data_IF_780091664245
#
_entry.id   IF_780091664245
#
_cell.length_a   1.000
_cell.length_b   1.000
_cell.length_c   1.000
_cell.angle_alpha   90.00
_cell.angle_beta   90.00
_cell.angle_gamma   90.00
#
_symmetry.space_group_name_H-M   'P 1'
#
loop_
_entity.id
_entity.type
_entity.pdbx_description
1 polymer ?
#
# COMPACT_ATOMS: atom_id res chain seq x y z
N UNK A 1 -2.76 -1.41 12.27
CA UNK A 1 -4.51 -2.06 10.97
C UNK A 1 -3.99 -1.89 9.72
N UNK A 2 -4.42 -2.68 8.90
CA UNK A 2 -3.88 -2.52 7.69
C UNK A 2 -4.95 -1.84 7.41
N UNK A 3 -5.45 -0.92 5.84
CA UNK A 3 -6.14 0.02 5.24
C UNK A 3 -6.84 -1.09 4.58
N UNK A 4 -8.72 -1.09 4.84
CA UNK A 4 -9.24 -1.72 3.97
C UNK A 4 -8.95 -1.01 2.38
N UNK A 5 -9.05 -2.03 1.58
CA UNK A 5 -9.09 -1.82 -0.42
C UNK A 5 -10.19 -1.89 -0.77
N UNK A 6 -10.41 -0.57 -1.95
CA UNK A 6 -11.99 -0.59 -2.25
C UNK A 6 -11.70 -0.41 -4.27
N UNK A 7 -12.00 -1.14 -4.85
CA UNK A 7 -11.73 -1.18 -6.15
C UNK A 7 -12.86 -1.15 -6.85
N UNK A 8 -12.58 0.17 -7.98
CA UNK A 8 -13.85 0.47 -9.00
C UNK A 8 -13.26 -0.66 -9.82
N UNK A 9 -14.72 -1.11 -10.39
CA UNK A 9 -15.01 -2.23 -11.49
C UNK A 9 -15.90 -1.27 -12.43
N UNK A 10 -16.03 -1.51 -13.68
CA UNK A 10 -17.03 -1.21 -14.47
C UNK A 10 -16.78 -1.10 -16.29
N UNK A 11 -17.75 -1.15 -17.14
CA UNK A 11 -17.44 -1.02 -18.43
C UNK A 11 -16.17 0.49 -18.67
N UNK A 12 -15.92 0.52 -19.64
CA UNK A 12 -15.27 1.72 -20.28
C UNK A 12 -16.22 2.72 -20.56
N UNK A 13 -15.96 3.94 -20.28
CA UNK A 13 -16.67 5.63 -20.17
C UNK A 13 -18.12 5.30 -19.45
N UNK A 14 -17.89 4.26 -18.38
CA UNK A 14 -19.39 4.72 -17.48
C UNK A 14 -18.97 5.42 -16.54
N UNK A 15 -17.60 6.38 -16.13
CA UNK A 15 -17.22 7.49 -15.55
C UNK A 15 -16.04 6.81 -14.24
N UNK A 16 -15.21 5.57 -14.53
CA UNK A 16 -14.39 5.44 -13.67
C UNK A 16 -13.75 5.82 -12.53
N UNK A 17 -12.91 6.54 -14.03
CA UNK A 17 -11.93 7.63 -13.06
C UNK A 17 -12.20 8.71 -12.89
N UNK A 18 -13.39 9.34 -13.50
CA UNK A 18 -13.75 10.65 -12.93
C UNK A 18 -14.14 10.62 -11.41
N UNK A 19 -15.15 9.42 -10.94
CA UNK A 19 -15.39 8.45 -9.53
C UNK A 19 -13.86 8.73 -9.13
N UNK A 20 -12.96 8.21 -9.18
CA UNK A 20 -11.56 7.83 -8.54
C UNK A 20 -11.12 9.16 -8.38
N UNK A 21 -10.71 10.12 -8.98
CA UNK A 21 -10.66 11.84 -9.42
C UNK A 21 -11.18 12.28 -8.16
N UNK A 22 -12.59 11.96 -7.95
CA UNK A 22 -13.70 12.75 -7.20
C UNK A 22 -13.63 11.94 -5.66
N UNK A 23 -13.47 11.11 -5.58
CA UNK A 23 -12.99 10.23 -4.54
C UNK A 23 -11.84 10.44 -3.83
N UNK A 24 -10.42 10.71 -4.61
CA UNK A 24 -9.48 11.10 -4.06
C UNK A 24 -9.24 12.38 -3.52
N UNK A 25 -10.01 13.19 -4.68
CA UNK A 25 -10.29 14.98 -4.21
C UNK A 25 -10.85 15.03 -3.22
N UNK A 26 -11.73 14.57 -2.68
CA UNK A 26 -12.63 14.94 -1.71
C UNK A 26 -11.71 14.71 -0.20
N UNK A 27 -11.10 13.65 -0.58
CA UNK A 27 -10.27 13.20 0.73
C UNK A 27 -9.06 12.92 1.34
N UNK A 28 -8.15 13.94 -0.16
CA UNK A 28 -7.18 14.10 0.08
C UNK A 28 -6.24 14.76 1.36
N UNK A 29 -6.22 13.94 2.62
CA UNK A 29 -5.23 14.23 3.54
C UNK A 29 -3.82 14.58 3.22
N UNK A 30 -3.48 15.73 3.07
CA UNK A 30 -1.79 15.98 2.44
C UNK A 30 -1.21 14.94 2.38
N UNK A 31 -1.01 14.45 0.81
CA UNK A 31 0.72 13.65 0.76
C UNK A 31 1.38 14.42 0.21
N UNK A 32 2.37 14.67 1.15
CA UNK A 32 3.74 15.24 0.57
C UNK A 32 4.48 14.85 -0.38
N UNK A 33 4.69 15.46 -1.85
CA UNK A 33 5.16 15.49 -2.39
C UNK A 33 6.60 14.78 -2.69
N UNK A 34 6.82 13.41 -2.18
CA UNK A 34 8.10 12.60 -1.83
C UNK A 34 8.78 12.65 -3.31
N UNK A 35 10.23 13.12 -3.84
CA UNK A 35 10.68 13.06 -4.85
C UNK A 35 11.51 12.22 -4.86
N UNK A 36 10.64 11.52 -6.30
CA UNK A 36 11.07 10.27 -7.00
C UNK A 36 9.48 9.55 -7.05
N UNK A 37 8.45 9.25 -6.50
CA UNK A 37 6.85 8.69 -6.62
C UNK A 37 6.69 9.68 -7.63
N UNK A 38 6.56 8.91 -9.06
CA UNK A 38 5.43 9.53 -9.98
C UNK A 38 4.02 9.33 -9.62
N UNK A 39 2.78 10.38 -9.50
CA UNK A 39 1.56 10.00 -9.46
C UNK A 39 0.67 8.96 -10.01
N UNK A 40 1.30 8.06 -9.99
CA UNK A 40 0.31 6.78 -10.68
C UNK A 40 -0.79 7.46 -10.22
N UNK A 41 -1.86 7.72 -11.33
CA UNK A 41 -3.74 7.29 -10.90
C UNK A 41 -4.31 6.13 -10.64
N UNK A 42 -3.41 5.24 -9.85
CA UNK A 42 -4.11 3.66 -10.10
C UNK A 42 -4.52 3.46 -8.47
N UNK A 43 -4.29 4.30 -7.47
CA UNK A 43 -4.67 3.59 -5.96
C UNK A 43 -4.54 5.57 -5.38
N UNK A 44 -5.28 5.86 -4.43
CA UNK A 44 -5.80 6.73 -3.61
C UNK A 44 -5.85 6.28 -2.17
N UNK A 45 -5.27 7.14 -1.37
CA UNK A 45 -5.39 7.02 -0.27
C UNK A 45 -7.10 8.13 -0.27
N UNK A 46 -8.02 7.30 0.70
CA UNK A 46 -9.56 7.94 0.98
C UNK A 46 -9.50 7.84 2.32
N UNK A 47 -10.22 9.26 3.25
CA UNK A 47 -10.92 8.96 4.12
C UNK A 47 -12.25 9.10 4.37
N UNK A 48 -13.45 8.97 4.45
CA UNK A 48 -14.64 8.70 5.30
C UNK A 48 -14.92 8.69 6.44
N UNK A 49 -15.40 9.82 7.27
CA UNK A 49 -16.37 9.38 8.95
C UNK A 49 -15.29 9.18 9.65
N UNK A 50 -13.77 9.46 9.53
CA UNK A 50 -12.62 8.72 10.31
C UNK A 50 -12.33 7.48 9.98
N UNK A 51 -12.86 6.95 8.80
CA UNK A 51 -12.33 5.60 8.03
C UNK A 51 -11.42 5.86 7.30
N UNK A 52 -9.94 5.36 7.13
CA UNK A 52 -9.35 5.52 5.51
C UNK A 52 -9.29 3.89 5.13
N UNK A 53 -9.32 4.25 3.99
CA UNK A 53 -9.36 3.47 3.39
C UNK A 53 -8.19 3.43 1.52
N UNK A 54 -7.85 2.64 0.77
CA UNK A 54 -7.06 2.60 -0.29
C UNK A 54 -8.09 2.44 -1.75
N UNK A 55 -7.80 3.45 -2.27
CA UNK A 55 -9.13 3.43 -3.30
C UNK A 55 -7.92 2.91 -4.46
N UNK A 56 -8.91 1.79 -5.46
CA UNK A 56 -7.85 1.63 -6.63
C UNK A 56 -8.92 1.68 -7.78
N UNK A 57 -8.03 2.04 -8.67
CA UNK A 57 -8.86 2.27 -10.31
C UNK A 57 -8.25 1.11 -11.00
N UNK A 58 -9.01 -0.12 -11.07
CA UNK A 58 -9.29 -1.11 -12.12
C UNK A 58 -9.16 -0.79 -13.77
N UNK A 59 -9.72 0.23 -14.09
CA UNK A 59 -10.07 0.90 -15.26
C UNK A 59 -8.78 1.99 -15.84
N UNK A 60 -7.89 1.87 -17.13
CA UNK A 60 -7.07 2.72 -17.76
C UNK A 60 -7.12 2.32 -19.23
N UNK A 61 -7.30 1.28 -19.62
CA UNK A 61 -6.62 0.77 -20.98
C UNK A 61 -8.39 0.62 -21.80
N UNK A 62 -8.37 2.05 -22.68
CA UNK A 62 -9.76 1.89 -23.53
C UNK A 62 -9.37 0.93 -24.76
N UNK A 63 -10.06 0.40 -25.04
CA UNK A 63 -9.89 -1.01 -25.98
C UNK A 63 -10.78 -0.92 -27.29
N UNK A 64 -9.68 -1.09 -28.76
CA UNK A 64 -11.00 -0.85 -29.99
C UNK A 64 -11.42 -1.39 -30.38
N UNK A 65 -11.60 -2.66 -29.76
CA UNK A 65 -13.20 -3.70 -30.14
C UNK A 65 -14.13 -3.82 -29.25
N UNK A 66 -15.45 -4.37 -29.52
CA UNK A 66 -16.29 -5.24 -28.88
C UNK A 66 -15.58 -6.61 -28.03
N UNK A 67 -15.40 -6.96 -28.45
CA UNK A 67 -14.86 -8.77 -27.98
C UNK A 67 -13.56 -8.48 -26.74
N UNK A 68 -13.02 -7.17 -27.42
CA UNK A 68 -12.14 -7.07 -26.23
C UNK A 68 -12.52 -6.38 -24.84
N UNK A 69 -13.74 -5.41 -25.30
CA UNK A 69 -14.23 -5.11 -23.64
C UNK A 69 -14.48 -5.84 -22.86
N UNK A 70 -15.21 -7.37 -22.99
CA UNK A 70 -15.55 -8.21 -22.10
C UNK A 70 -14.91 -8.70 -21.38
N UNK A 71 -13.53 -9.12 -22.39
CA UNK A 71 -12.30 -9.70 -21.67
C UNK A 71 -11.72 -8.59 -20.67
N UNK A 72 -11.50 -8.01 -21.35
CA UNK A 72 -10.75 -6.78 -20.00
C UNK A 72 -11.95 -6.15 -18.88
N UNK A 73 -12.97 -6.24 -18.80
CA UNK A 73 -13.91 -6.25 -17.64
C UNK A 73 -13.99 -6.97 -16.69
N UNK A 74 -13.91 -8.21 -17.47
CA UNK A 74 -13.54 -9.82 -16.46
C UNK A 74 -12.34 -10.14 -15.86
N UNK A 75 -11.18 -9.07 -16.75
CA UNK A 75 -9.60 -9.13 -15.87
C UNK A 75 -10.04 -8.00 -14.81
N UNK A 76 -10.67 -7.08 -14.87
CA UNK A 76 -10.66 -6.28 -13.92
C UNK A 76 -11.53 -6.37 -12.91
N UNK A 77 -12.87 -7.07 -13.57
CA UNK A 77 -13.53 -7.47 -11.99
C UNK A 77 -12.52 -9.11 -11.14
N UNK A 78 -11.86 -10.00 -11.84
CA UNK A 78 -10.87 -10.42 -11.69
C UNK A 78 -9.88 -10.01 -10.18
N UNK A 79 -9.44 -9.22 -11.03
CA UNK A 79 -8.50 -8.39 -10.29
C UNK A 79 -8.72 -8.05 -8.95
N UNK A 80 -10.43 -7.32 -8.48
CA UNK A 80 -10.75 -6.58 -8.15
C UNK A 80 -11.31 -7.74 -6.79
N UNK A 81 -11.62 -8.75 -7.39
CA UNK A 81 -12.05 -9.77 -6.70
C UNK A 81 -11.32 -10.76 -5.81
N UNK A 82 -9.39 -10.50 -6.28
CA UNK A 82 -8.33 -11.14 -5.82
C UNK A 82 -7.54 -10.20 -4.98
N UNK A 83 -8.64 -8.81 -4.72
CA UNK A 83 -7.23 -7.56 -3.91
C UNK A 83 -8.35 -7.05 -3.47
N UNK A 84 -9.40 -6.42 -3.48
CA UNK A 84 -10.20 -5.84 -2.75
C UNK A 84 -11.18 -6.02 -1.55
N UNK A 85 -11.03 -5.35 -0.56
CA UNK A 85 -12.31 -6.05 0.57
C UNK A 85 -13.17 -5.44 0.05
N UNK A 86 -13.77 -4.55 -0.37
CA UNK A 86 -14.82 -3.89 -1.19
C UNK A 86 -14.99 -3.97 -2.63
N UNK A 87 -16.06 -3.42 -3.33
CA UNK A 87 -15.74 -3.34 -4.44
C UNK A 87 -17.10 -2.32 -4.80
N UNK A 88 -16.64 -1.66 -6.00
CA UNK A 88 -17.75 -0.42 -6.28
C UNK A 88 -17.93 -0.66 -8.17
N UNK A 89 -18.91 -1.39 -7.94
CA UNK A 89 -19.42 -1.94 -9.41
C UNK A 89 -20.01 -0.77 -9.79
N UNK A 90 -19.49 0.42 -11.41
CA UNK A 90 -20.02 1.28 -11.65
C UNK A 90 -20.66 1.05 -12.95
N UNK A 91 -21.90 1.43 -13.19
CA UNK A 91 -22.59 1.70 -14.54
C UNK A 91 -23.04 3.06 -14.55
N UNK A 92 -23.57 2.70 -15.77
CA UNK A 92 -24.17 4.39 -16.53
C UNK A 92 -25.52 4.13 -16.91
N UNK A 93 -26.64 5.42 -16.25
CA UNK A 93 -27.61 5.16 -16.09
C UNK A 93 -28.69 5.54 -17.65
N UNK A 94 -27.65 6.29 -18.61
CA UNK A 94 -28.15 6.98 -19.67
C UNK A 94 -27.84 5.43 -21.00
N UNK A 95 -26.83 4.41 -20.69
CA UNK A 95 -26.96 3.62 -21.68
C UNK A 95 -27.34 2.38 -21.68
N UNK A 96 -28.49 2.33 -20.08
CA UNK A 96 -29.23 1.13 -19.50
C UNK A 96 -28.40 0.30 -19.25
N UNK A 97 -28.89 -0.96 -18.42
CA UNK A 97 -28.45 -2.39 -18.45
C UNK A 97 -27.88 -2.93 -20.41
N UNK A 98 -26.91 -3.55 -19.74
CA UNK A 98 -26.31 -4.14 -21.17
C UNK A 98 -25.48 -5.70 -20.59
N UNK A 99 -25.65 -6.70 -21.85
CA UNK A 99 -24.84 -7.64 -21.02
C UNK A 99 -24.17 -8.30 -20.27
N UNK A 100 -23.02 -7.08 -21.02
CA UNK A 100 -21.77 -6.60 -20.72
C UNK A 100 -21.53 -6.59 -19.03
N UNK A 101 -22.22 -6.02 -18.13
CA UNK A 101 -22.64 -5.51 -16.89
C UNK A 101 -23.21 -6.61 -16.48
N UNK A 102 -24.38 -7.55 -16.84
CA UNK A 102 -24.86 -8.81 -16.30
C UNK A 102 -23.30 -9.57 -16.21
N UNK A 103 -23.01 -10.09 -17.17
CA UNK A 103 -21.79 -11.06 -16.94
C UNK A 103 -20.61 -10.50 -15.85
N UNK A 104 -20.47 -9.37 -15.94
CA UNK A 104 -19.29 -9.02 -14.59
C UNK A 104 -20.44 -9.01 -13.40
N UNK A 105 -21.28 -8.56 -13.43
CA UNK A 105 -22.38 -8.99 -11.74
C UNK A 105 -22.80 -10.09 -11.70
N UNK A 106 -22.76 -11.25 -12.24
CA UNK A 106 -22.27 -12.65 -12.34
C UNK A 106 -21.43 -12.94 -11.34
N UNK A 107 -20.24 -12.47 -11.84
CA UNK A 107 -18.75 -12.94 -11.31
C UNK A 107 -18.78 -11.80 -10.59
N UNK A 108 -18.79 -11.13 -10.00
CA UNK A 108 -18.75 -10.62 -8.85
C UNK A 108 -19.96 -11.51 -7.17
N UNK A 109 -21.18 -11.16 -8.09
CA UNK A 109 -21.87 -12.31 -7.31
C UNK A 109 -21.27 -13.90 -6.47
N UNK A 110 -20.69 -14.43 -7.61
CA UNK A 110 -20.05 -15.43 -7.18
C UNK A 110 -19.30 -15.36 -6.16
N UNK A 111 -18.01 -14.40 -6.17
CA UNK A 111 -17.03 -14.31 -5.58
C UNK A 111 -16.91 -13.82 -3.99
N UNK A 112 -18.10 -14.23 -3.44
CA UNK A 112 -18.57 -13.57 -1.97
C UNK A 112 -18.31 -12.36 -1.72
N UNK A 113 -17.60 -11.51 -2.01
CA UNK A 113 -16.86 -10.08 -1.80
C UNK A 113 -18.38 -9.10 -1.96
N UNK A 114 -17.87 -8.29 -0.57
CA UNK A 114 -19.03 -6.95 -0.53
C UNK A 114 -19.08 -6.01 -2.13
N UNK A 115 -20.08 -6.11 -2.16
CA UNK A 115 -19.65 -5.23 -3.95
C UNK A 115 -21.01 -4.00 -4.10
N UNK A 116 -20.76 -2.99 -3.63
CA UNK A 116 -21.52 -1.66 -3.85
C UNK A 116 -21.87 -1.28 -5.47
N UNK A 117 -23.22 -1.34 -5.67
CA UNK A 117 -23.52 -1.22 -6.99
C UNK A 117 -23.52 0.57 -7.06
N UNK A 118 -23.13 1.23 -8.27
CA UNK A 118 -22.76 3.06 -7.96
C UNK A 118 -24.31 2.93 -9.48
N UNK A 119 -25.13 3.33 -9.54
CA UNK A 119 -25.12 4.01 -11.02
C UNK A 119 -24.96 5.67 -11.36
N UNK A 120 -24.11 5.56 -11.84
CA UNK A 120 -23.30 7.03 -12.38
C UNK A 120 -24.34 7.81 -13.79
N UNK A 121 -23.77 9.12 -13.34
CA UNK A 121 -24.51 9.76 -14.64
C UNK A 121 -26.13 10.55 -14.22
N UNK A 122 -26.29 10.00 -13.19
CA UNK A 122 -27.44 10.59 -12.38
C UNK A 122 -27.71 12.09 -12.60
N UNK A 123 -27.33 12.93 -13.50
CA UNK A 123 -27.27 14.33 -13.04
C UNK A 123 -29.11 15.30 -12.52
N UNK A 124 -29.79 14.26 -12.48
CA UNK A 124 -31.16 14.75 -12.83
C UNK A 124 -31.71 13.08 -12.04
N UNK A 125 -32.17 13.31 -10.63
CA UNK A 125 -32.97 12.53 -9.87
C UNK A 125 -34.61 12.60 -10.62
N UNK A 126 -35.09 13.61 -11.01
CA UNK A 126 -36.85 13.89 -11.87
C UNK A 126 -36.26 13.09 -12.83
N UNK A 127 -35.31 13.13 -13.77
CA UNK A 127 -35.21 12.65 -15.11
C UNK A 127 -35.09 11.29 -15.10
N UNK A 128 -33.64 10.61 -14.39
CA UNK A 128 -33.48 9.45 -14.22
C UNK A 128 -33.30 8.15 -13.20
N UNK A 129 -34.78 9.03 -12.25
CA UNK A 129 -35.04 8.20 -11.04
C UNK A 129 -35.70 6.96 -11.39
N UNK A 130 -36.65 6.70 -12.61
CA UNK A 130 -37.07 5.22 -12.38
C UNK A 130 -36.04 4.21 -13.51
N UNK A 131 -35.22 4.81 -13.98
CA UNK A 131 -34.45 4.23 -14.87
C UNK A 131 -33.17 3.39 -14.14
N UNK A 132 -33.00 4.14 -12.34
CA UNK A 132 -32.17 3.23 -11.51
C UNK A 132 -32.83 2.03 -11.31
N UNK A 133 -34.07 1.64 -11.05
CA UNK A 133 -34.50 0.81 -10.66
C UNK A 133 -34.07 -0.84 -11.95
N UNK A 134 -33.88 -0.03 -12.76
CA UNK A 134 -33.27 -1.30 -14.15
C UNK A 134 -32.47 -2.18 -13.50
N UNK A 135 -31.34 -1.43 -12.74
CA UNK A 135 -30.42 -2.17 -12.31
C UNK A 135 -30.46 -2.95 -10.88
N UNK A 136 -31.40 -3.21 -10.44
CA UNK A 136 -31.93 -4.40 -9.37
C UNK A 136 -31.27 -5.60 -10.33
N UNK A 137 -31.98 -5.76 -11.70
CA UNK A 137 -31.75 -6.95 -11.87
C UNK A 137 -29.84 -7.79 -12.51
N UNK A 138 -29.54 -7.11 -11.89
CA UNK A 138 -28.26 -6.87 -11.51
C UNK A 138 -27.93 -7.91 -10.23
N UNK A 139 -29.00 -7.91 -9.21
CA UNK A 139 -29.09 -8.95 -7.83
C UNK A 139 -27.33 -8.81 -7.17
N UNK A 140 -26.85 -7.08 -6.96
CA UNK A 140 -25.95 -7.02 -6.47
C UNK A 140 -26.22 -6.23 -5.17
N UNK A 141 -27.59 -5.61 -4.77
CA UNK A 141 -27.86 -5.39 -3.75
C UNK A 141 -28.39 -4.08 -4.32
N UNK A 142 -29.01 -2.76 -3.00
CA UNK A 142 -29.51 -1.76 -3.89
C UNK A 142 -28.69 -0.53 -4.00
N UNK A 143 -28.85 -0.51 -5.92
CA UNK A 143 -28.24 0.45 -6.44
C UNK A 143 -28.22 1.86 -6.38
N UNK A 144 -26.83 2.83 -5.45
CA UNK A 144 -26.60 3.88 -5.61
C UNK A 144 -26.43 4.71 -6.57
N UNK A 145 -27.45 5.93 -6.72
CA UNK A 145 -27.11 6.59 -7.86
C UNK A 145 -26.03 8.04 -7.19
N UNK A 146 -25.63 8.51 -8.62
CA UNK A 146 -24.54 8.96 -8.14
C UNK A 146 -24.40 9.91 -9.41
N UNK A 147 -23.84 10.85 -9.78
CA UNK A 147 -22.81 11.63 -10.50
C UNK A 147 -22.10 12.25 -9.99
N UNK A 148 -20.77 11.23 -10.81
CA UNK A 148 -19.71 12.03 -10.66
C UNK A 148 -18.80 12.90 -11.01
N UNK A 149 -19.50 13.55 -12.16
CA UNK A 149 -19.06 14.64 -12.71
C UNK A 149 -19.12 15.72 -11.71
N UNK A 150 -20.92 16.09 -11.50
CA UNK A 150 -21.57 16.69 -10.56
C UNK A 150 -21.45 16.68 -9.01
N UNK A 151 -20.65 15.71 -8.76
CA UNK A 151 -20.26 15.28 -7.30
C UNK A 151 -21.80 15.28 -6.42
N UNK A 152 -22.75 14.67 -6.99
CA UNK A 152 -23.99 14.18 -6.10
C UNK A 152 -24.24 12.91 -6.14
N UNK A 153 -24.86 12.57 -4.47
CA UNK A 153 -24.91 11.16 -4.62
C UNK A 153 -23.32 10.35 -3.77
N UNK A 154 -22.13 11.06 -3.81
CA UNK A 154 -21.00 10.29 -3.09
C UNK A 154 -20.66 10.47 -1.82
N UNK A 155 -21.81 11.20 -0.97
CA UNK A 155 -21.64 10.88 0.53
C UNK A 155 -22.50 9.41 0.24
N UNK A 156 -23.44 9.32 0.50
CA UNK A 156 -24.47 8.11 -0.13
C UNK A 156 -23.60 6.62 -0.35
N UNK A 157 -22.82 7.04 -1.38
CA UNK A 157 -22.02 5.81 -1.79
C UNK A 157 -20.83 5.80 -1.26
N UNK A 158 -19.97 6.21 -0.20
CA UNK A 158 -19.15 6.39 0.68
C UNK A 158 -19.92 5.68 2.14
N UNK A 159 -20.96 6.26 2.31
CA UNK A 159 -21.67 5.78 3.63
C UNK A 159 -21.68 4.01 3.28
N UNK A 160 -22.51 3.84 2.08
CA UNK A 160 -22.50 2.38 1.78
C UNK A 160 -21.38 1.43 1.65
N UNK A 161 -20.39 2.21 1.18
CA UNK A 161 -18.95 1.36 1.18
C UNK A 161 -18.37 1.41 2.64
N UNK A 162 -18.82 2.27 3.21
CA UNK A 162 -17.90 2.26 4.71
C UNK A 162 -18.71 1.17 5.47
N UNK A 163 -20.21 1.51 5.29
CA UNK A 163 -20.88 -0.35 6.23
C UNK A 163 -20.07 -1.19 6.02
N UNK A 164 -19.30 -1.85 5.03
CA UNK A 164 -18.64 -2.86 4.37
C UNK A 164 -17.12 -3.21 5.64
N UNK A 165 -16.76 -1.81 5.55
CA UNK A 165 -15.60 -1.94 6.73
C UNK A 165 -15.90 -2.58 8.02
N UNK A 166 -16.26 -3.76 7.98
CA UNK A 166 -16.73 -4.59 9.40
C UNK A 166 -15.81 -4.67 10.77
N UNK A 167 -16.21 -5.08 11.88
CA UNK A 167 -15.95 -4.98 13.45
C UNK A 167 -14.85 -5.84 13.17
N UNK A 168 -14.51 -7.06 12.24
CA UNK A 168 -13.46 -7.53 12.13
C UNK A 168 -11.92 -6.75 11.73
N UNK A 169 -12.16 -5.47 11.94
CA UNK A 169 -10.64 -4.74 12.28
C UNK A 169 -10.28 -5.01 13.75
N UNK A 170 -11.02 -5.60 14.25
CA UNK A 170 -10.98 -5.93 15.93
C UNK A 170 -9.97 -7.31 16.12
N UNK A 171 -10.36 -8.09 15.22
CA UNK A 171 -9.91 -9.63 15.47
C UNK A 171 -8.44 -9.64 15.07
N UNK A 172 -8.04 -8.99 13.77
CA UNK A 172 -6.36 -8.63 13.30
C UNK A 172 -5.86 -7.81 14.65
N UNK A 173 -5.93 -7.65 15.17
CA UNK A 173 -5.46 -6.95 16.56
C UNK A 173 -4.78 -7.91 17.38
N UNK A 174 -4.95 -9.61 17.62
CA UNK A 174 -4.69 -10.65 18.17
C UNK A 174 -3.53 -11.11 17.59
N UNK A 175 -3.52 -11.11 16.62
CA UNK A 175 -2.39 -11.72 15.33
C UNK A 175 -0.58 -11.19 15.46
N UNK A 176 -0.17 -11.42 16.52
CA UNK A 176 1.19 -10.62 16.76
C UNK A 176 3.03 -11.59 15.72
N UNK A 177 1.70 -12.61 14.52
CA UNK A 177 2.94 -12.98 13.84
C UNK A 177 3.26 -11.98 13.21
N UNK A 178 4.48 -12.11 12.12
CA UNK A 178 4.99 -11.36 11.28
C UNK A 178 4.43 -11.44 10.19
N UNK A 179 3.59 -10.46 9.50
CA UNK A 179 3.23 -10.55 8.50
C UNK A 179 4.11 -9.45 6.97
N UNK A 180 4.57 -10.59 5.87
CA UNK A 180 5.73 -10.70 5.32
C UNK A 180 5.17 -10.37 3.89
N UNK A 181 5.47 -9.35 2.83
CA UNK A 181 4.99 -9.39 1.53
C UNK A 181 6.29 -9.46 0.60
N UNK A 182 6.46 -10.39 -0.60
CA UNK A 182 7.46 -9.99 -1.18
C UNK A 182 7.33 -9.67 -2.87
N UNK A 183 7.81 -8.72 -2.95
CA UNK A 183 7.11 -7.42 -4.16
C UNK A 183 8.55 -7.60 -4.65
N UNK A 184 8.36 -6.62 -6.01
CA UNK A 184 9.16 -6.71 -7.13
C UNK A 184 8.82 -6.83 -8.45
N UNK A 185 9.28 -6.65 -10.05
CA UNK A 185 9.37 -6.65 -10.82
C UNK A 185 9.01 -8.45 -11.09
N UNK A 186 8.15 -8.38 -12.56
CA UNK A 186 8.00 -9.54 -12.99
C UNK A 186 9.53 -10.54 -13.07
N UNK A 187 9.95 -11.40 -12.98
CA UNK A 187 10.46 -12.60 -13.20
C UNK A 187 11.98 -12.59 -12.13
N UNK A 188 12.03 -11.24 -11.36
CA UNK A 188 13.32 -11.38 -10.48
C UNK A 188 13.26 -12.02 -9.47
N UNK A 189 12.58 -13.21 -9.21
CA UNK A 189 12.72 -14.58 -8.82
C UNK A 189 12.02 -14.51 -7.42
N UNK A 190 10.85 -13.81 -7.29
CA UNK A 190 10.04 -14.05 -5.77
C UNK A 190 9.21 -15.28 -5.68
N UNK A 191 9.01 -16.09 -6.85
CA UNK A 191 8.54 -17.33 -6.69
C UNK A 191 9.60 -18.43 -6.22
N UNK A 192 10.65 -18.37 -6.73
CA UNK A 192 11.99 -19.26 -6.22
C UNK A 192 12.09 -18.83 -5.01
N UNK A 193 12.21 -17.37 -4.23
CA UNK A 193 12.52 -17.28 -3.14
C UNK A 193 11.60 -17.96 -2.17
N UNK A 194 9.74 -17.82 -2.79
CA UNK A 194 8.91 -18.87 -1.35
C UNK A 194 9.18 -19.86 -2.12
N UNK A 195 9.58 -20.78 -3.13
CA UNK A 195 9.33 -22.10 -3.03
C UNK A 195 10.66 -22.93 -2.30
N UNK A 196 11.76 -21.96 -2.21
CA UNK A 196 13.07 -21.99 -1.68
C UNK A 196 12.65 -21.97 0.00
N UNK A 197 12.09 -21.02 0.49
CA UNK A 197 11.83 -21.08 2.11
C UNK A 197 10.86 -22.08 2.42
N UNK A 198 9.78 -22.22 1.69
CA UNK A 198 8.66 -23.68 1.58
C UNK A 198 9.24 -24.94 1.45
N UNK A 199 10.25 -25.17 1.16
CA UNK A 199 11.29 -26.10 0.90
C UNK A 199 12.14 -26.66 1.90
N UNK A 200 12.91 -24.98 2.51
CA UNK A 200 13.73 -25.65 3.82
C UNK A 200 13.24 -25.25 5.12
N UNK A 201 11.93 -25.07 5.46
CA UNK A 201 11.41 -24.80 6.68
C UNK A 201 9.78 -25.33 6.65
N UNK A 202 9.67 -25.91 8.24
CA UNK A 202 8.31 -26.21 7.94
C UNK A 202 7.24 -25.70 7.81
N UNK A 203 6.93 -25.98 7.13
CA UNK A 203 5.51 -25.37 6.42
C UNK A 203 4.33 -26.04 7.04
N UNK A 204 3.47 -25.24 7.82
CA UNK A 204 2.12 -25.16 8.49
C UNK A 204 1.06 -24.89 7.64
N UNK A 205 0.86 -25.81 6.77
CA UNK A 205 -0.48 -25.32 5.88
C UNK A 205 -1.60 -25.77 6.65
N UNK A 206 -1.97 -24.37 7.70
CA UNK A 206 -3.40 -24.35 8.73
C UNK A 206 -4.51 -24.57 7.11
N UNK A 207 -4.70 -25.82 6.70
CA UNK A 207 -6.40 -25.59 6.12
C UNK A 207 -7.70 -25.30 7.84
N UNK A 208 -7.21 -24.34 8.48
CA UNK A 208 -8.04 -23.89 9.23
C UNK A 208 -9.41 -23.40 8.53
N UNK A 209 -10.38 -24.76 8.25
CA UNK A 209 -11.49 -23.77 8.14
C UNK A 209 -12.67 -23.05 8.90
N UNK A 210 -12.27 -21.67 8.31
CA UNK A 210 -13.28 -20.35 9.38
C UNK A 210 -12.61 -19.51 9.29
N UNK A 211 -11.52 -18.71 8.26
CA UNK A 211 -11.09 -17.98 8.30
C UNK A 211 -11.15 -17.51 6.85
N UNK A 212 -12.06 -17.42 6.33
CA UNK A 212 -12.60 -17.21 5.15
C UNK A 212 -11.98 -16.09 4.31
N UNK A 213 -11.01 -15.54 4.30
CA UNK A 213 -9.96 -14.18 3.95
C UNK A 213 -8.96 -14.58 2.94
N UNK A 214 -8.73 -15.69 3.20
CA UNK A 214 -6.96 -15.46 2.73
C UNK A 214 -6.67 -16.97 1.91
N UNK A 215 -6.72 -17.67 0.92
CA UNK A 215 -6.49 -19.06 0.73
C UNK A 215 -5.24 -18.81 -0.16
N UNK A 216 -4.64 -17.59 -0.36
CA UNK A 216 -3.62 -16.69 -0.89
C UNK A 216 -2.59 -16.84 0.01
N UNK A 217 -1.86 -16.58 1.42
CA UNK A 217 -1.35 -16.45 2.28
C UNK A 217 -0.24 -17.78 2.58
N UNK A 218 0.68 -17.78 2.84
CA UNK A 218 1.40 -19.21 3.59
C UNK A 218 1.95 -18.82 4.86
N UNK A 219 1.76 -20.00 5.74
CA UNK A 219 2.47 -19.86 7.15
C UNK A 219 3.75 -20.20 7.26
N UNK A 220 4.99 -20.09 7.48
CA UNK A 220 6.11 -20.36 7.40
C UNK A 220 7.07 -20.53 8.34
N UNK A 221 6.79 -21.55 9.66
CA UNK A 221 7.62 -21.45 10.69
C UNK A 221 9.26 -22.16 10.55
N UNK A 222 10.65 -21.10 10.99
CA UNK A 222 11.59 -21.16 10.91
C UNK A 222 11.89 -20.63 12.68
N UNK A 223 13.19 -21.63 12.82
CA UNK A 223 13.59 -21.51 14.11
C UNK A 223 12.35 -21.11 15.49
N UNK A 224 11.63 -21.85 15.14
CA UNK A 224 10.34 -21.47 16.26
C UNK A 224 9.58 -20.63 16.13
N UNK A 225 9.70 -19.22 14.93
CA UNK A 225 9.06 -18.46 15.55
C UNK A 225 7.82 -18.64 13.69
N UNK A 226 6.67 -18.21 14.12
CA UNK A 226 5.78 -18.14 12.65
C UNK A 226 5.72 -17.01 11.92
N UNK A 227 5.85 -17.14 10.85
CA UNK A 227 5.73 -15.61 9.88
C UNK A 227 4.16 -16.17 8.69
N UNK A 228 3.45 -14.97 8.87
CA UNK A 228 3.08 -15.44 7.17
C UNK A 228 3.34 -14.80 5.85
N UNK A 229 3.20 -15.26 4.97
CA UNK A 229 3.54 -14.48 4.05
C UNK A 229 2.52 -14.67 3.30
N UNK A 230 2.09 -13.22 2.60
CA UNK A 230 1.23 -12.40 1.96
C UNK A 230 1.31 -12.71 0.64
N UNK A 231 0.24 -12.99 0.09
CA UNK A 231 0.28 -13.36 -1.70
C UNK A 231 0.73 -14.05 -2.34
N UNK A 232 1.20 -15.22 -1.63
CA UNK A 232 1.99 -16.60 -2.25
C UNK A 232 1.42 -17.10 -3.49
N UNK A 233 0.10 -17.34 -3.43
CA UNK A 233 -0.45 -18.09 -4.32
C UNK A 233 -0.37 -17.77 -5.48
N UNK A 234 -0.68 -15.85 -5.81
CA UNK A 234 -0.34 -14.84 -6.94
C UNK A 234 0.86 -15.33 -7.32
N UNK A 235 2.02 -15.65 -6.49
CA UNK A 235 3.30 -15.96 -6.99
C UNK A 235 4.01 -17.22 -7.62
N UNK A 236 2.58 -18.50 -6.92
CA UNK A 236 2.80 -19.77 -7.32
C UNK A 236 2.14 -19.72 -8.80
N UNK A 237 1.20 -19.16 -9.33
CA UNK A 237 0.02 -19.46 -10.38
C UNK A 237 1.15 -18.71 -11.51
N UNK A 238 1.93 -19.43 -12.31
CA UNK A 238 2.36 -19.01 -13.89
C UNK A 238 1.61 -18.23 -14.84
N UNK A 239 1.18 -17.02 -14.38
CA UNK A 239 0.29 -16.22 -15.31
C UNK A 239 0.22 -16.46 -17.11
N UNK A 240 -0.43 -16.98 -17.44
CA UNK A 240 -0.15 -16.87 -19.08
C UNK A 240 -0.67 -15.71 -19.54
N UNK A 241 -0.69 -14.73 -19.00
CA UNK A 241 -1.13 -13.35 -19.01
C UNK A 241 -0.06 -12.27 -20.13
N UNK A 242 0.04 -12.05 -21.31
CA UNK A 242 1.12 -11.38 -21.71
C UNK A 242 0.08 -9.51 -21.75
N UNK A 243 0.71 -8.91 -21.49
CA UNK A 243 0.72 -7.31 -21.67
C UNK A 243 0.03 -6.47 -20.63
N UNK A 244 -1.10 -7.06 -20.47
CA UNK A 244 -1.48 -6.24 -19.16
C UNK A 244 -0.94 -6.51 -17.70
N UNK A 245 0.35 -6.62 -17.84
CA UNK A 245 0.67 -7.46 -16.56
C UNK A 245 1.21 -6.10 -15.43
N UNK A 246 1.58 -5.08 -15.82
CA UNK A 246 2.20 -4.02 -15.54
C UNK A 246 1.34 -3.50 -14.39
N UNK A 247 0.20 -3.14 -14.41
CA UNK A 247 -1.06 -2.24 -13.65
C UNK A 247 -1.99 -3.30 -12.62
N UNK A 248 -2.14 -4.78 -13.15
CA UNK A 248 -2.42 -5.29 -12.38
C UNK A 248 -1.13 -6.00 -11.05
N UNK A 249 0.23 -5.80 -11.65
CA UNK A 249 1.45 -5.89 -10.77
C UNK A 249 1.44 -4.99 -9.40
N UNK A 250 1.26 -3.58 -10.19
CA UNK A 250 1.13 -2.65 -9.18
C UNK A 250 -0.16 -2.51 -8.08
N UNK A 251 -0.90 -3.02 -8.48
CA UNK A 251 -2.54 -3.38 -7.57
C UNK A 251 -2.58 -4.50 -6.69
N UNK A 252 -1.71 -5.66 -6.90
CA UNK A 252 -1.56 -6.24 -6.19
C UNK A 252 -0.22 -6.35 -5.10
N UNK A 253 0.73 -5.43 -5.83
CA UNK A 253 1.86 -4.66 -4.92
C UNK A 253 1.10 -3.72 -3.82
N UNK A 254 0.11 -2.93 -4.37
CA UNK A 254 -0.33 -2.30 -3.22
C UNK A 254 -1.26 -3.29 -2.14
N UNK A 255 -1.72 -3.98 -2.69
CA UNK A 255 -2.98 -5.35 -1.64
C UNK A 255 -1.57 -5.89 -0.85
N UNK A 256 -0.55 -6.25 -0.86
CA UNK A 256 0.26 -7.17 -0.41
C UNK A 256 0.83 -5.88 0.68
N UNK A 257 1.15 -5.34 0.04
CA UNK A 257 2.14 -4.02 1.04
C UNK A 257 1.09 -3.34 1.94
N UNK A 258 -0.30 -3.14 1.97
CA UNK A 258 -1.38 -2.70 2.88
C UNK A 258 -1.66 -4.04 3.74
N UNK A 259 -0.84 -5.71 3.20
CA UNK A 259 -1.68 -6.28 4.25
C UNK A 259 -0.25 -6.72 5.12
N UNK A 260 0.90 -6.28 4.70
CA UNK A 260 2.28 -6.83 5.10
C UNK A 260 2.32 -5.76 6.55
N UNK A 261 3.04 -6.35 7.22
CA UNK A 261 4.45 -5.83 8.55
C UNK A 261 5.75 -5.10 7.51
N UNK A 262 6.48 -6.62 6.77
CA UNK A 262 7.62 -6.24 6.80
C UNK A 262 7.51 -6.24 5.49
N UNK A 263 7.92 -5.69 4.29
CA UNK A 263 7.83 -5.49 2.62
C UNK A 263 9.86 -5.86 2.36
N UNK A 264 9.56 -7.37 1.33
CA UNK A 264 10.43 -7.81 1.02
C UNK A 264 11.10 -6.90 -0.50
N UNK A 265 11.61 -6.36 -0.83
CA UNK A 265 11.90 -5.79 -2.20
C UNK A 265 12.66 -6.44 -2.82
N UNK A 266 12.78 -7.27 -3.64
CA UNK A 266 13.47 -8.70 -4.64
C UNK A 266 14.33 -7.43 -5.80
N UNK A 267 15.46 -7.83 -6.14
CA UNK A 267 15.87 -7.19 -7.14
C UNK A 267 16.51 -7.98 -8.07
N UNK A 268 16.69 -7.90 -9.12
CA UNK A 268 17.49 -8.83 -9.72
C UNK A 268 18.81 -8.50 -10.16
N UNK A 269 19.95 -8.93 -9.36
CA UNK A 269 21.70 -8.60 -9.42
C UNK A 269 21.99 -8.34 -10.83
N UNK A 270 21.16 -9.15 -12.04
CA UNK A 270 22.01 -9.02 -12.97
C UNK A 270 21.38 -7.71 -14.01
N UNK A 271 20.74 -7.19 -13.54
CA UNK A 271 20.04 -6.38 -14.30
C UNK A 271 20.26 -4.80 -13.43
N UNK A 272 20.35 -4.92 -12.11
CA UNK A 272 20.65 -4.01 -11.06
C UNK A 272 19.34 -3.40 -10.51
N UNK A 273 19.35 -2.40 -9.97
CA UNK A 273 17.42 -1.77 -9.90
C UNK A 273 17.42 -0.45 -10.58
N UNK A 274 16.10 -0.67 -10.79
CA UNK A 274 15.20 0.38 -11.67
C UNK A 274 14.76 1.15 -11.33
N UNK A 275 14.08 2.22 -12.06
CA UNK A 275 12.91 3.32 -11.99
C UNK A 275 11.85 2.42 -11.06
N UNK A 276 11.32 1.14 -11.77
CA UNK A 276 10.21 0.49 -11.71
C UNK A 276 10.38 0.04 -9.75
N UNK A 277 11.50 -0.62 -9.50
CA UNK A 277 12.28 -1.24 -8.42
C UNK A 277 11.60 0.44 -7.32
N UNK A 278 12.33 1.49 -7.31
CA UNK A 278 12.04 2.46 -6.93
C UNK A 278 10.87 3.31 -6.01
N UNK A 279 9.85 2.45 -7.36
CA UNK A 279 8.40 3.28 -7.49
C UNK A 279 7.73 2.36 -6.43
N UNK A 280 7.88 0.70 -6.61
CA UNK A 280 7.62 -0.24 -5.73
C UNK A 280 8.01 0.25 -4.28
N UNK A 281 9.29 0.55 -3.85
CA UNK A 281 10.07 0.77 -2.84
C UNK A 281 9.14 2.14 -2.12
N UNK A 282 8.80 3.10 -3.15
CA UNK A 282 8.30 4.17 -2.47
C UNK A 282 6.60 3.77 -1.81
N UNK A 283 5.88 2.70 -2.64
CA UNK A 283 4.42 2.59 -1.94
C UNK A 283 4.71 1.97 -0.66
N UNK A 284 5.73 0.55 -0.14
CA UNK A 284 6.55 0.58 0.96
C UNK A 284 6.48 2.02 1.71
N UNK A 285 7.36 2.47 1.78
CA UNK A 285 7.65 3.75 2.49
C UNK A 285 6.32 4.62 2.42
N UNK A 286 5.94 5.34 1.50
CA UNK A 286 4.74 6.14 2.23
C UNK A 286 3.50 5.13 2.92
N UNK A 287 3.72 3.98 2.77
CA UNK A 287 2.22 2.93 3.99
C UNK A 287 3.58 2.72 5.43
N UNK A 288 4.58 3.67 5.53
CA UNK A 288 5.11 2.81 6.65
C UNK A 288 6.07 1.72 7.01
N UNK A 289 5.71 1.03 5.86
CA UNK A 289 6.13 -0.32 6.65
C UNK A 289 7.21 -0.90 6.57
N UNK A 290 8.02 -1.68 7.41
CA UNK A 290 9.39 -2.43 7.67
C UNK A 290 9.82 -3.03 6.19
N UNK A 291 10.85 -2.31 5.63
CA UNK A 291 11.39 -2.15 4.50
C UNK A 291 12.85 -3.01 4.08
N UNK A 292 13.46 -4.36 3.40
CA UNK A 292 14.28 -4.89 3.17
C UNK A 292 14.44 -5.35 1.81
N UNK A 293 15.54 -4.96 1.29
CA UNK A 293 15.81 -5.08 -0.29
C UNK A 293 16.32 -6.56 -0.24
N UNK A 294 16.19 -7.22 -0.98
CA UNK A 294 16.65 -8.23 -1.66
C UNK A 294 17.44 -8.76 -2.62
N UNK A 295 18.53 -8.56 -3.26
CA UNK A 295 19.41 -8.78 -4.54
C UNK A 295 19.75 -9.98 -4.63
N UNK A 296 18.62 -10.66 -5.28
CA UNK A 296 18.12 -12.06 -5.73
C UNK A 296 18.98 -12.58 -6.89
N UNK A 297 19.54 -13.72 -7.68
CA UNK A 297 20.42 -13.94 -8.55
C UNK A 297 21.87 -13.53 -7.73
N UNK A 298 22.49 -13.66 -7.27
CA UNK A 298 23.83 -13.41 -6.50
C UNK A 298 24.77 -14.56 -6.94
N UNK A 299 24.39 -15.64 -7.38
CA UNK A 299 24.84 -16.58 -7.89
C UNK A 299 25.46 -16.19 -9.76
N UNK A 300 24.33 -15.47 -10.25
CA UNK A 300 24.85 -15.22 -11.56
C UNK A 300 26.01 -14.27 -12.17
N UNK A 301 26.63 -13.21 -10.98
CA UNK A 301 27.20 -12.11 -11.00
C UNK A 301 28.63 -12.79 -10.85
N UNK A 302 29.62 -12.04 -11.43
CA UNK A 302 31.47 -12.91 -11.46
C UNK A 302 31.37 -11.69 -10.37
N UNK A 303 32.08 -12.18 -9.27
CA UNK A 303 32.48 -11.04 -7.97
C UNK A 303 33.67 -11.02 -7.85
N UNK A 304 33.78 -9.77 -8.05
CA UNK A 304 35.51 -9.06 -7.44
C UNK A 304 34.71 -8.70 -5.99
N UNK A 305 36.17 -7.97 -5.16
CA UNK A 305 36.20 -7.45 -4.12
C UNK A 305 35.38 -6.07 -3.63
N UNK A 306 34.81 -5.40 -4.72
CA UNK A 306 33.97 -4.43 -4.90
C UNK A 306 32.45 -4.67 -5.49
N UNK A 307 32.61 -5.63 -5.87
CA UNK A 307 30.84 -5.64 -6.48
C UNK A 307 30.04 -5.37 -5.50
N UNK A 308 30.09 -5.99 -4.40
CA UNK A 308 29.10 -5.75 -3.04
C UNK A 308 28.71 -4.39 -2.78
N UNK A 309 30.20 -3.93 -3.04
CA UNK A 309 30.36 -1.92 -2.62
C UNK A 309 29.69 -1.10 -3.59
N UNK A 310 29.82 -1.56 -5.00
CA UNK A 310 29.10 -0.99 -6.44
C UNK A 310 27.62 -1.02 -6.27
N UNK A 311 26.91 -2.62 -6.15
CA UNK A 311 25.39 -2.58 -6.19
C UNK A 311 24.94 -1.98 -4.95
N UNK A 312 25.59 -2.04 -3.63
CA UNK A 312 25.20 -1.42 -2.72
C UNK A 312 24.89 -0.01 -2.72
N UNK A 313 26.46 0.80 -3.32
CA UNK A 313 26.00 2.17 -3.95
C UNK A 313 24.90 2.63 -4.77
N UNK A 314 24.89 1.92 -6.05
CA UNK A 314 23.72 2.04 -6.80
C UNK A 314 22.41 1.98 -6.31
N UNK A 315 22.06 0.81 -5.76
CA UNK A 315 20.93 0.73 -4.94
C UNK A 315 20.68 2.05 -4.11
N UNK A 316 21.76 2.44 -2.84
CA UNK A 316 20.77 3.45 -2.30
C UNK A 316 21.29 5.27 -2.51
N UNK A 317 21.99 5.00 -3.77
CA UNK A 317 21.95 6.10 -4.74
C UNK A 317 20.33 6.21 -5.53
N UNK A 318 19.43 5.26 -6.11
CA UNK A 318 18.20 5.34 -6.53
C UNK A 318 17.23 5.18 -5.87
N UNK A 319 17.99 4.54 -4.25
CA UNK A 319 16.46 4.46 -3.08
C UNK A 319 17.16 5.45 -2.10
N UNK A 320 17.23 6.57 -2.45
CA UNK A 320 18.30 7.89 -1.66
C UNK A 320 17.16 8.49 -0.29
N UNK A 321 15.69 8.17 -0.93
CA UNK A 321 14.60 8.80 -0.25
C UNK A 321 14.27 7.70 0.82
N UNK A 322 15.03 6.49 1.16
CA UNK A 322 15.37 5.25 1.90
C UNK A 322 16.44 5.07 2.74
N UNK A 323 17.46 6.17 3.39
CA UNK A 323 18.62 5.90 3.47
C UNK A 323 18.75 4.60 4.79
N UNK A 324 17.68 3.91 4.99
CA UNK A 324 17.36 3.20 6.47
C UNK A 324 17.07 1.60 5.80
N UNK A 325 16.80 1.84 4.41
CA UNK A 325 16.61 0.29 3.98
C UNK A 325 17.70 -0.57 4.34
N UNK A 326 17.64 -1.81 4.84
CA UNK A 326 18.56 -2.72 4.97
C UNK A 326 18.46 -4.06 3.59
N UNK A 327 20.11 -4.36 3.67
CA UNK A 327 20.24 -5.14 2.25
C UNK A 327 20.46 -6.13 2.50
N UNK A 328 20.36 -7.41 1.82
CA UNK A 328 20.59 -8.72 1.44
C UNK A 328 21.19 -9.20 0.29
N UNK A 329 21.88 -9.69 -0.12
CA UNK A 329 22.38 -10.59 -1.25
C UNK A 329 22.27 -11.53 -1.35
N UNK A 330 21.08 -12.23 -1.89
CA UNK A 330 21.01 -14.02 -2.21
C UNK A 330 21.02 -14.62 -3.08
N UNK A 331 20.68 -15.95 -3.46
CA UNK A 331 20.39 -16.55 -4.39
C UNK A 331 19.60 -17.66 -4.07
N UNK A 332 18.19 -17.37 -4.54
CA UNK A 332 17.06 -18.42 -4.36
C UNK A 332 17.28 -20.01 -5.19
N UNK A 333 18.31 -20.03 -5.72
CA UNK A 333 18.78 -21.57 -6.30
C UNK A 333 19.49 -22.05 -5.91
N UNK A 334 20.40 -21.50 -5.19
CA UNK A 334 21.38 -21.68 -4.49
C UNK A 334 21.14 -22.23 -3.14
N UNK A 335 20.56 -21.15 -2.62
CA UNK A 335 19.93 -20.75 -1.08
C UNK A 335 20.60 -20.42 -0.47
N UNK A 336 22.01 -19.39 -1.14
CA UNK A 336 22.55 -18.79 -0.59
C UNK A 336 22.27 -17.56 0.54
N UNK A 337 22.48 -17.79 1.81
CA UNK A 337 21.83 -16.75 2.77
C UNK A 337 20.74 -16.68 2.45
N UNK A 338 19.69 -16.95 2.37
CA UNK A 338 17.78 -17.53 2.99
C UNK A 338 17.87 -17.04 4.35
N UNK A 339 18.62 -17.98 5.21
CA UNK A 339 18.02 -17.44 5.92
C UNK A 339 18.31 -16.20 7.26
N UNK A 340 19.32 -15.70 6.21
CA UNK A 340 19.98 -13.92 7.20
C UNK A 340 18.42 -13.13 6.41
N UNK A 341 17.48 -13.28 5.43
CA UNK A 341 16.11 -12.95 5.54
C UNK A 341 15.52 -12.97 6.72
N UNK A 342 15.41 -14.09 7.24
CA UNK A 342 14.35 -13.85 8.89
C UNK A 342 14.84 -13.25 9.33
N UNK A 343 16.52 -13.47 9.75
CA UNK A 343 17.01 -12.47 10.98
C UNK A 343 16.55 -10.54 10.46
N UNK A 344 16.46 -10.60 9.33
CA UNK A 344 16.55 -9.04 9.06
C UNK A 344 15.33 -8.51 8.96
N UNK A 345 13.98 -10.04 8.94
CA UNK A 345 12.74 -9.68 9.09
C UNK A 345 12.28 -9.05 10.93
N UNK A 346 12.93 -10.00 11.56
CA UNK A 346 12.73 -10.14 13.38
C UNK A 346 13.66 -9.14 13.88
N UNK A 347 14.59 -8.52 13.09
CA UNK A 347 15.43 -6.80 13.13
C UNK A 347 14.01 -5.72 12.67
N UNK A 348 13.59 -5.54 12.04
CA UNK A 348 13.31 -4.79 11.49
C UNK A 348 11.97 -4.62 12.08
N UNK A 349 10.75 -5.74 12.40
CA UNK A 349 9.73 -5.67 13.16
C UNK A 349 10.24 -5.35 14.60
N UNK A 350 11.25 -5.13 15.49
CA UNK A 350 11.51 -5.11 16.33
C UNK A 350 11.85 -3.67 16.42
N UNK A 351 12.62 -3.18 15.37
CA UNK A 351 12.64 -1.42 15.33
C UNK A 351 11.12 -0.87 14.67
N UNK A 352 10.31 -1.32 14.40
CA UNK A 352 8.95 -0.94 14.20
C UNK A 352 8.22 -0.84 15.73
N UNK A 353 8.34 -2.09 16.46
CA UNK A 353 7.60 -1.81 17.65
C UNK A 353 8.55 -0.85 18.90
N UNK A 354 9.52 -0.67 18.61
CA UNK A 354 10.61 0.30 19.62
C UNK A 354 9.50 1.80 19.85
N UNK A 355 10.08 1.68 21.43
CA UNK A 355 9.08 3.08 21.99
C UNK A 355 10.55 2.98 22.82
N UNK A 356 10.27 4.72 22.64
CA UNK A 356 11.47 5.34 22.76
C UNK A 356 10.73 6.54 24.12
N UNK A 357 10.85 6.73 25.22
CA UNK A 357 10.94 7.52 26.22
C UNK A 357 10.71 8.86 26.04
N UNK A 358 9.32 9.54 26.25
CA UNK A 358 9.41 11.06 26.41
C UNK A 358 11.06 12.16 26.13
N UNK A 359 11.18 11.89 27.42
CA UNK A 359 12.27 12.62 28.56
C UNK A 359 13.92 12.37 27.11
N UNK A 360 14.16 11.21 27.20
CA UNK A 360 15.12 11.01 25.95
C UNK A 360 14.76 11.61 24.74
N UNK A 361 13.67 11.60 24.21
CA UNK A 361 13.81 12.19 22.97
C UNK A 361 13.45 13.73 23.07
N UNK A 362 12.80 14.34 24.20
CA UNK A 362 13.33 16.09 24.46
C UNK A 362 15.06 16.04 24.78
N UNK A 363 15.55 15.25 25.24
CA UNK A 363 17.06 15.05 25.51
C UNK A 363 17.69 15.57 24.11
N UNK A 364 17.25 14.55 22.99
CA UNK A 364 17.97 14.30 21.53
C UNK A 364 17.56 15.66 20.73
N UNK A 365 16.51 15.97 20.99
CA UNK A 365 15.83 17.35 20.26
C UNK A 365 16.89 18.37 20.35
N UNK A 366 16.50 18.38 22.29
CA UNK A 366 17.45 20.03 22.47
C UNK A 366 19.16 20.07 22.31
N UNK A 367 19.47 18.88 21.99
CA UNK A 367 21.25 18.95 21.60
C UNK A 367 21.06 18.72 20.54
N UNK A 368 20.23 18.27 19.32
CA UNK A 368 20.51 18.48 18.23
C UNK A 368 19.82 20.19 17.68
N UNK A 369 19.06 20.73 18.59
CA UNK A 369 18.54 22.34 18.25
C UNK A 369 20.01 22.96 18.34
N UNK A 370 20.60 22.31 19.66
CA UNK A 370 21.75 22.69 19.94
C UNK A 370 23.00 23.03 18.85
N UNK A 371 23.22 21.86 18.60
CA UNK A 371 24.07 21.99 17.26
C UNK A 371 23.91 22.19 15.51
N UNK A 372 22.38 22.32 15.89
CA UNK A 372 22.07 22.81 14.00
C UNK A 372 20.73 23.95 14.60
N UNK A 373 21.03 25.34 14.96
CA UNK A 373 19.66 25.94 15.04
C UNK A 373 18.38 25.60 13.86
N UNK A 374 17.53 25.99 14.80
CA UNK A 374 15.89 25.62 13.16
C UNK A 374 15.88 26.69 12.81
N UNK A 375 15.67 26.44 11.44
CA UNK A 375 15.40 27.91 10.12
C UNK A 375 14.31 29.24 10.70
N UNK A 376 14.89 30.28 9.97
CA UNK A 376 14.09 31.59 10.60
C UNK A 376 13.49 31.74 9.11
N UNK A 377 12.34 32.44 9.21
CA UNK A 377 11.69 33.23 7.72
C UNK A 377 10.99 34.28 7.94
N UNK A 378 10.98 35.31 7.39
CA UNK A 378 10.81 36.73 7.62
C UNK A 378 10.67 37.37 9.28
N UNK A 379 12.21 36.94 9.83
CA UNK A 379 12.55 37.31 11.30
C UNK A 379 11.53 36.25 11.96
N UNK A 380 10.75 35.23 11.79
CA UNK A 380 9.99 34.80 13.14
C UNK A 380 10.83 33.08 12.83
N UNK A 381 11.42 32.81 14.26
CA UNK A 381 12.08 31.62 14.60
C UNK A 381 11.35 30.96 14.10
N UNK A 382 11.59 29.49 14.09
CA UNK A 382 11.23 28.28 14.70
C UNK A 382 11.21 27.75 16.16
N UNK A 383 10.32 27.64 16.82
CA UNK A 383 10.76 26.87 17.93
C UNK A 383 10.20 25.47 18.29
N UNK A 384 11.28 24.64 18.28
CA UNK A 384 10.26 23.65 19.13
C UNK A 384 10.25 23.32 20.30
N UNK A 385 9.03 23.01 21.10
CA UNK A 385 8.45 23.11 22.46
C UNK A 385 8.89 21.66 23.05
N UNK A 386 8.70 20.45 22.71
CA UNK A 386 8.68 19.02 22.81
C UNK A 386 8.53 18.48 21.76
N UNK A 387 8.97 17.13 21.85
CA UNK A 387 8.90 15.78 21.06
C UNK A 387 8.51 14.45 21.92
N UNK A 388 6.97 13.88 21.36
CA UNK A 388 6.57 12.67 21.67
C UNK A 388 6.34 11.11 20.77
N UNK A 389 6.79 10.70 21.04
CA UNK A 389 6.21 8.85 20.14
C UNK A 389 4.61 8.70 20.41
N UNK A 390 4.32 8.69 19.83
CA UNK A 390 2.44 8.65 19.49
C UNK A 390 1.85 6.89 19.05
N UNK A 391 2.53 6.54 18.33
CA UNK A 391 2.54 5.68 17.58
C UNK A 391 4.18 4.46 17.33
N UNK A 392 3.46 2.95 17.35
CA UNK A 392 4.55 1.95 16.38
C UNK A 392 4.16 1.57 15.23
N UNK A 393 4.52 0.79 14.45
CA UNK A 393 3.80 0.14 13.01
C UNK A 393 3.41 1.12 12.15
N UNK A 394 3.76 2.39 11.57
CA UNK A 394 5.43 2.57 11.60
C UNK A 394 5.74 3.54 13.48
N UNK A 395 6.84 3.74 13.85
CA UNK A 395 7.51 4.99 14.66
C UNK A 395 6.79 6.00 14.15
N UNK A 396 5.80 6.52 15.11
CA UNK A 396 5.13 8.19 15.08
C UNK A 396 5.80 9.08 15.71
N UNK A 397 6.16 10.08 15.23
CA UNK A 397 6.45 11.42 16.31
C UNK A 397 6.13 12.68 16.08
N UNK A 398 5.29 13.00 17.10
CA UNK A 398 4.71 14.50 17.42
C UNK A 398 5.82 15.43 17.93
N UNK A 399 5.88 16.70 16.92
CA UNK A 399 6.71 17.54 17.30
C UNK A 399 5.68 18.83 17.35
N UNK A 400 5.60 19.41 18.28
CA UNK A 400 4.87 20.27 18.78
C UNK A 400 6.14 22.18 18.88
N UNK A 401 5.72 23.04 17.54
CA UNK A 401 6.49 23.96 17.25
C UNK A 401 4.89 25.61 17.24
N UNK A 402 6.01 26.20 17.59
CA UNK A 402 5.23 27.59 17.75
C UNK A 402 4.39 27.84 16.19
N UNK A 403 5.04 27.63 15.36
CA UNK A 403 4.76 27.79 13.90
C UNK A 403 4.87 26.63 12.99
N UNK A 404 4.03 26.03 12.22
CA UNK A 404 4.31 24.36 11.53
C UNK A 404 4.53 24.83 10.17
N UNK A 405 4.14 25.82 9.76
CA UNK A 405 4.90 26.83 8.03
C UNK A 405 6.48 27.35 8.57
N UNK A 406 6.91 27.44 9.37
CA UNK A 406 8.63 27.36 9.59
C UNK A 406 9.40 25.68 9.56
N UNK A 407 8.13 24.86 9.87
CA UNK A 407 9.16 23.57 9.47
C UNK A 407 9.29 22.92 8.49
N UNK A 408 10.34 23.97 7.75
CA UNK A 408 10.84 22.79 6.22
C UNK A 408 11.41 21.22 6.52
N UNK A 409 10.99 20.78 5.58
CA UNK A 409 11.09 19.25 5.21
C UNK A 409 12.55 19.03 5.57
N UNK A 410 13.96 20.05 5.51
CA UNK A 410 15.17 19.57 5.61
C UNK A 410 15.72 19.16 6.84
N UNK A 411 14.67 19.96 7.93
CA UNK A 411 14.97 19.95 9.32
C UNK A 411 14.41 19.02 10.11
N UNK A 412 13.03 18.32 9.68
CA UNK A 412 12.55 17.18 9.88
C UNK A 412 13.42 16.18 9.35
N UNK A 413 14.02 16.13 8.40
CA UNK A 413 15.05 15.32 7.93
C UNK A 413 16.27 15.54 8.66
N UNK A 414 16.78 16.10 9.10
CA UNK A 414 18.11 16.33 10.00
C UNK A 414 17.60 15.78 11.52
N UNK A 415 16.24 16.53 12.08
CA UNK A 415 15.72 15.80 13.66
C UNK A 415 15.74 13.99 13.24
N UNK A 416 15.32 13.64 11.86
CA UNK A 416 14.94 11.94 11.82
C UNK A 416 16.45 11.35 11.61
N UNK A 417 17.11 11.77 11.16
CA UNK A 417 18.80 11.22 11.18
C UNK A 417 19.45 11.52 12.68
N UNK A 418 18.87 12.63 13.74
CA UNK A 418 19.82 12.26 14.83
C UNK A 418 19.47 11.39 15.73
N UNK A 419 17.39 11.19 15.58
CA UNK A 419 16.77 9.59 16.24
C UNK A 419 17.58 8.54 15.56
N UNK A 420 18.16 8.43 14.27
CA UNK A 420 18.46 6.69 13.59
C UNK A 420 19.42 6.96 13.79
N UNK A 421 20.38 8.07 14.61
CA UNK A 421 21.69 7.68 14.98
C UNK A 421 21.85 7.15 16.48
N UNK A 422 20.70 7.93 17.08
CA UNK A 422 20.81 6.90 18.76
C UNK A 422 20.25 6.29 18.77
N UNK A 423 19.05 5.60 18.11
CA UNK A 423 17.94 4.13 18.63
C UNK A 423 18.29 3.49 17.47
N UNK A 424 18.84 3.95 15.61
CA UNK A 424 19.14 2.63 14.95
C UNK A 424 17.45 3.07 13.95
N UNK A 425 16.49 2.09 14.28
CA UNK A 425 15.46 2.61 13.56
C UNK A 425 15.37 2.12 12.08
N UNK A 426 16.34 0.60 12.58
CA UNK A 426 16.96 0.52 10.44
C UNK A 426 16.06 -0.66 10.07
N UNK A 427 15.97 -0.43 8.44
CA UNK A 427 14.84 -0.96 7.81
C UNK A 427 13.15 -0.69 8.29
N UNK A 428 13.07 0.41 8.82
CA UNK A 428 11.51 1.15 9.08
C UNK A 428 11.48 2.85 8.75
N UNK A 429 10.03 2.77 8.41
CA UNK A 429 10.09 4.23 7.99
C UNK A 429 10.12 4.98 9.26
N UNK A 430 10.22 6.35 9.64
CA UNK A 430 9.79 7.09 10.58
C UNK A 430 8.44 8.01 9.97
N UNK A 431 7.86 8.30 10.91
CA UNK A 431 6.27 9.54 10.55
C UNK A 431 6.32 10.45 11.50
N UNK A 432 6.72 11.92 11.01
CA UNK A 432 6.57 12.94 11.76
C UNK A 432 5.12 13.94 11.42
N UNK A 433 4.64 14.37 12.65
CA UNK A 433 3.74 15.49 12.64
C UNK A 433 3.70 16.42 13.59
N UNK A 434 3.82 17.14 12.67
CA UNK A 434 3.91 18.18 13.26
C UNK A 434 2.84 19.23 13.73
N UNK A 435 2.71 20.15 14.94
CA UNK A 435 1.50 20.48 15.55
C UNK A 435 1.98 22.03 16.09
N UNK A 436 1.36 22.53 15.84
CA UNK A 436 1.25 24.69 16.63
C UNK A 436 0.78 24.07 18.16
N UNK A 437 1.57 24.02 19.21
CA UNK A 437 1.24 24.62 19.94
C UNK A 437 0.19 25.94 19.81
N UNK A 438 -0.90 25.36 20.78
CA UNK A 438 -1.99 26.41 21.00
C UNK A 438 -2.13 27.38 22.13
N UNK A 439 -1.05 28.39 21.62
CA UNK A 439 -1.21 29.46 22.51
C UNK A 439 -2.26 30.12 23.50
N UNK A 440 -2.64 29.81 24.29
CA UNK A 440 -3.56 30.86 25.44
C UNK A 440 -1.84 31.43 26.01
N UNK A 441 -1.94 32.57 26.13
CA UNK A 441 -1.42 33.24 26.58
C UNK A 441 -1.99 33.22 28.08
N UNK A 442 -1.55 32.76 28.58
CA UNK A 442 -1.62 33.59 30.54
C UNK A 442 -0.60 34.39 30.94
#
# INVERSE_FOLDING_TARGET
>A
MSKPIVAIVGRPNVGKSTLFNVLAGETISIVKDTPGVTRDRIYADCSWLNMNFTLVDTGGIEPDSKDIILSQMREQAQIAIDTADVIIFIVDVRQGLVDSDSKVADMLRKSGKPVVLAVNKVDSFQKFGNDIYEFYNLGIGDPVAVSAASRLGIGDLLDEVTKHFGAEQMEDAEDERPRVAIVGKPNVGKSSIINKLLGENRVIVSNIAGTTRDAVDTEVVHNGTEYVFIDTAGLRRKSKIKEDLERYSIIRTVSAVERADVVILVIDATEGVTEQDAKIAGIAHDRGKGIIVAVNKWDAIEKNDKTIYEHTKKIRDTLSFMPYVEMVFISAVTGQRMNKMFELIDMVRENQTLRVATGVLNEIMTEAVAMQQPPSDKGKRLRLYYMTQVAVKPPTFVIFVNDKELMHFSYVRYLENKIRESFGFRGTALRFIIRERSGKEQ
#
